data_IF_458855629506
#
_entry.id   IF_458855629506
#
_cell.length_a   1.000
_cell.length_b   1.000
_cell.length_c   1.000
_cell.angle_alpha   90.00
_cell.angle_beta   90.00
_cell.angle_gamma   90.00
#
_symmetry.space_group_name_H-M   'P 1'
#
loop_
_entity.id
_entity.type
_entity.pdbx_description
1 polymer ?
#
# COMPACT_ATOMS: atom_id res chain seq x y z
N UNK A 1 -63.79 6.96 33.08
CA UNK A 1 -61.95 5.75 32.29
C UNK A 1 -61.87 6.00 31.17
N UNK A 2 -60.85 6.98 30.61
CA UNK A 2 -60.72 6.77 29.31
C UNK A 2 -60.35 7.85 28.87
N UNK A 3 -58.77 9.06 29.36
CA UNK A 3 -58.59 9.65 28.49
C UNK A 3 -56.96 10.07 28.73
N UNK A 4 -56.39 9.45 29.20
CA UNK A 4 -55.19 9.34 29.73
C UNK A 4 -54.06 8.31 28.62
N UNK A 5 -54.51 7.73 27.45
CA UNK A 5 -54.16 6.89 26.07
C UNK A 5 -53.79 8.13 25.27
N UNK A 6 -54.38 8.95 24.99
CA UNK A 6 -54.35 9.63 23.59
C UNK A 6 -53.56 10.52 24.14
N UNK A 7 -53.03 11.42 24.99
CA UNK A 7 -52.02 11.63 25.56
C UNK A 7 -50.44 11.85 25.46
N UNK A 8 -50.11 10.60 25.71
CA UNK A 8 -49.31 9.48 25.65
C UNK A 8 -48.68 9.09 24.73
N UNK A 9 -49.72 8.78 23.59
CA UNK A 9 -49.38 8.77 22.27
C UNK A 9 -48.46 9.76 21.19
N UNK A 10 -49.56 10.61 21.61
CA UNK A 10 -49.14 12.17 20.94
C UNK A 10 -47.62 12.45 21.59
N UNK A 11 -47.41 12.61 23.08
CA UNK A 11 -46.19 13.37 23.25
C UNK A 11 -45.03 11.78 22.51
N UNK A 12 -45.56 10.80 22.30
CA UNK A 12 -44.68 9.83 22.01
C UNK A 12 -44.20 10.23 20.64
N UNK A 13 -45.16 10.28 19.74
CA UNK A 13 -45.16 11.15 18.73
C UNK A 13 -43.99 12.21 18.36
N UNK A 14 -44.43 13.54 18.65
CA UNK A 14 -43.68 14.42 19.09
C UNK A 14 -42.11 13.99 19.06
N UNK A 15 -41.71 13.49 20.55
CA UNK A 15 -40.31 13.08 20.33
C UNK A 15 -39.90 11.93 19.74
N UNK A 16 -40.48 11.23 18.89
CA UNK A 16 -39.39 10.49 17.92
C UNK A 16 -39.51 11.19 16.53
N UNK A 17 -40.39 12.47 16.10
CA UNK A 17 -40.19 13.19 14.82
C UNK A 17 -39.11 14.04 15.67
N UNK A 18 -39.08 14.41 16.39
CA UNK A 18 -37.70 15.48 16.97
C UNK A 18 -36.54 14.78 17.10
N UNK A 19 -36.43 13.15 17.20
CA UNK A 19 -34.88 12.40 16.94
C UNK A 19 -34.95 12.00 15.77
N UNK A 20 -35.95 12.00 14.95
CA UNK A 20 -36.16 11.82 13.31
C UNK A 20 -35.29 12.95 12.95
N UNK A 21 -36.18 14.43 13.16
CA UNK A 21 -35.44 15.42 13.05
C UNK A 21 -33.94 15.82 12.88
N UNK A 22 -33.73 15.85 14.60
CA UNK A 22 -32.53 15.73 14.63
C UNK A 22 -31.15 15.03 14.44
N UNK A 23 -31.55 13.40 14.12
CA UNK A 23 -30.96 12.80 13.00
C UNK A 23 -30.67 12.80 11.62
N UNK A 24 -31.59 13.32 11.01
CA UNK A 24 -31.52 14.08 10.23
C UNK A 24 -30.91 14.80 9.50
N UNK A 25 -30.76 15.64 10.27
CA UNK A 25 -30.05 17.24 10.31
C UNK A 25 -28.25 17.09 10.39
N UNK A 26 -28.31 15.84 11.53
CA UNK A 26 -26.90 15.54 12.03
C UNK A 26 -26.01 14.49 11.22
N UNK A 27 -27.43 13.73 9.86
CA UNK A 27 -26.89 12.76 9.03
C UNK A 27 -26.75 14.14 7.48
N UNK A 28 -27.30 15.16 7.82
CA UNK A 28 -27.40 16.13 6.52
C UNK A 28 -25.94 17.11 6.57
N UNK A 29 -25.80 17.38 7.78
CA UNK A 29 -24.40 18.08 8.23
C UNK A 29 -23.28 17.11 8.14
N UNK A 30 -23.30 15.79 8.30
CA UNK A 30 -22.29 15.12 8.32
C UNK A 30 -22.73 13.65 7.02
N UNK A 31 -22.72 14.29 5.91
CA UNK A 31 -22.76 13.28 4.48
C UNK A 31 -21.69 12.00 5.04
N UNK A 32 -22.44 10.86 4.89
CA UNK A 32 -21.60 9.57 4.64
C UNK A 32 -20.35 9.70 3.90
N UNK A 33 -19.30 9.77 4.54
CA UNK A 33 -18.12 9.58 2.98
C UNK A 33 -18.44 8.74 2.27
N UNK A 34 -18.34 9.10 0.65
CA UNK A 34 -18.65 8.47 -0.08
C UNK A 34 -16.96 7.90 -0.56
N UNK A 35 -16.70 6.95 -0.07
CA UNK A 35 -15.37 5.97 -0.80
C UNK A 35 -15.96 6.13 -2.21
N UNK A 36 -14.98 7.13 -3.07
CA UNK A 36 -15.16 7.34 -4.33
C UNK A 36 -14.46 5.66 -4.84
N UNK A 37 -14.97 5.18 -5.72
CA UNK A 37 -14.44 3.78 -5.95
C UNK A 37 -13.39 4.33 -7.23
N UNK A 38 -11.69 4.32 -6.61
CA UNK A 38 -10.50 4.80 -7.34
C UNK A 38 -9.84 3.32 -7.85
N UNK A 39 -10.02 3.93 -9.06
CA UNK A 39 -9.59 2.73 -10.09
C UNK A 39 -7.87 2.69 -10.56
N UNK A 40 -7.23 4.10 -9.61
CA UNK A 40 -6.20 4.22 -9.51
C UNK A 40 -5.02 2.84 -8.90
N UNK A 41 -4.36 2.73 -9.52
CA UNK A 41 -3.62 1.73 -9.16
C UNK A 41 -1.54 1.90 -9.54
N UNK A 42 -0.86 1.66 -8.52
CA UNK A 42 0.61 1.65 -8.66
C UNK A 42 0.86 0.13 -9.06
N UNK A 43 1.28 -0.33 -9.82
CA UNK A 43 1.77 -1.94 -10.43
C UNK A 43 0.85 -2.79 -11.11
N UNK A 44 1.66 -3.86 -11.52
CA UNK A 44 0.94 -4.54 -12.41
C UNK A 44 -0.56 -5.14 -11.76
N UNK A 45 -0.92 -6.03 -12.58
CA UNK A 45 -2.66 -6.53 -12.55
C UNK A 45 -2.12 -8.15 -12.71
N UNK A 46 -2.88 -8.61 -11.82
CA UNK A 46 -3.03 -10.03 -11.81
C UNK A 46 -2.85 -11.07 -13.54
N UNK A 47 -1.62 -11.85 -13.40
CA UNK A 47 -2.37 -12.52 -15.19
C UNK A 47 -1.59 -11.38 -16.18
N UNK A 48 -1.02 -10.12 -15.78
CA UNK A 48 -0.72 -9.55 -16.62
C UNK A 48 0.69 -9.76 -17.16
N UNK A 49 0.93 -10.12 -18.35
CA UNK A 49 2.54 -9.84 -19.08
C UNK A 49 3.32 -8.77 -18.14
N UNK A 50 4.30 -9.20 -17.74
CA UNK A 50 5.49 -8.48 -17.12
C UNK A 50 5.96 -7.36 -18.19
N UNK A 51 6.21 -7.60 -19.38
CA UNK A 51 6.25 -6.99 -20.65
C UNK A 51 5.56 -5.65 -20.91
N UNK A 52 4.42 -6.25 -21.01
CA UNK A 52 2.86 -4.97 -20.66
C UNK A 52 3.01 -4.18 -19.92
N UNK A 53 3.13 -4.63 -18.66
CA UNK A 53 3.69 -3.91 -17.16
C UNK A 53 4.51 -2.61 -17.80
N UNK A 54 5.70 -2.98 -18.20
CA UNK A 54 6.99 -2.01 -17.62
C UNK A 54 6.49 -1.18 -18.85
N UNK A 55 6.32 -2.07 -20.00
CA UNK A 55 5.96 -0.38 -21.21
C UNK A 55 4.61 0.09 -20.69
N UNK A 56 3.46 0.31 -20.47
CA UNK A 56 2.59 0.25 -19.45
C UNK A 56 3.45 1.42 -18.37
N UNK A 57 4.22 1.20 -17.37
CA UNK A 57 4.96 1.75 -16.80
C UNK A 57 5.50 3.34 -17.29
N UNK A 58 6.43 2.78 -18.00
CA UNK A 58 7.25 3.85 -18.75
C UNK A 58 6.51 4.78 -19.50
N UNK A 59 4.89 4.43 -20.12
CA UNK A 59 4.24 5.24 -20.51
C UNK A 59 3.44 6.47 -19.83
N UNK A 60 3.38 5.54 -18.63
CA UNK A 60 3.38 6.85 -17.47
C UNK A 60 3.61 8.14 -17.05
N UNK A 61 4.60 7.90 -17.42
CA UNK A 61 5.99 8.84 -17.22
C UNK A 61 5.96 10.00 -18.02
N UNK A 62 5.14 9.95 -19.16
CA UNK A 62 5.35 11.10 -20.12
C UNK A 62 4.16 11.82 -19.48
N UNK A 63 4.46 13.44 -19.48
CA UNK A 63 3.73 14.19 -19.20
C UNK A 63 4.06 15.51 -18.97
N UNK A 64 2.95 16.21 -19.27
CA UNK A 64 3.57 17.90 -19.40
C UNK A 64 3.21 18.52 -18.38
N UNK A 65 3.09 17.63 -17.34
CA UNK A 65 2.61 18.64 -16.08
C UNK A 65 4.50 18.28 -15.16
N UNK A 66 4.47 20.20 -14.83
CA UNK A 66 5.63 19.93 -13.34
C UNK A 66 4.68 20.09 -12.39
N UNK A 67 3.88 19.70 -12.15
CA UNK A 67 2.98 19.38 -10.40
C UNK A 67 4.00 18.12 -10.39
N UNK A 68 4.33 17.94 -8.94
CA UNK A 68 5.01 16.56 -9.12
C UNK A 68 3.67 15.60 -8.87
N UNK A 69 3.68 14.13 -9.17
CA UNK A 69 2.50 13.35 -9.10
C UNK A 69 3.36 11.82 -7.93
N UNK A 70 2.27 11.07 -7.65
CA UNK A 70 2.26 10.10 -7.10
C UNK A 70 3.11 8.84 -8.24
N UNK A 71 4.05 8.12 -7.40
CA UNK A 71 4.66 7.22 -8.39
C UNK A 71 5.18 5.88 -7.66
N UNK A 72 5.02 4.30 -8.05
CA UNK A 72 6.04 3.68 -7.75
C UNK A 72 7.27 3.39 -8.35
N UNK A 73 7.88 2.90 -7.49
CA UNK A 73 9.59 2.85 -8.07
C UNK A 73 9.61 1.20 -7.50
N UNK A 74 10.08 0.41 -8.58
CA UNK A 74 10.03 -1.44 -8.55
C UNK A 74 11.80 -1.33 -8.47
N UNK A 75 11.89 -2.20 -7.85
CA UNK A 75 13.60 -2.80 -8.01
C UNK A 75 13.55 -4.01 -8.37
N UNK A 76 14.80 -4.01 -9.15
CA UNK A 76 14.89 -5.63 -10.10
C UNK A 76 15.37 -6.47 -9.26
N UNK A 77 15.90 -6.29 -8.11
CA UNK A 77 15.80 -7.65 -6.76
C UNK A 77 15.43 -6.83 -5.19
N UNK A 78 15.37 -7.14 -4.30
CA UNK A 78 15.67 -6.64 -3.13
C UNK A 78 16.31 -6.03 -2.82
N UNK A 79 16.10 -4.90 -2.04
CA UNK A 79 17.34 -3.97 -1.52
C UNK A 79 16.71 -3.51 -0.40
N UNK A 80 17.72 -3.06 0.59
CA UNK A 80 17.91 -2.99 1.81
C UNK A 80 17.33 -1.13 1.87
N UNK A 81 16.64 -1.20 3.29
CA UNK A 81 15.81 0.50 3.25
C UNK A 81 17.14 1.42 3.43
N UNK A 82 18.02 1.46 3.36
CA UNK A 82 19.29 2.34 3.34
C UNK A 82 19.60 2.06 1.39
N UNK A 83 19.35 1.04 0.58
CA UNK A 83 19.92 0.92 -0.54
C UNK A 83 18.64 1.99 -1.58
N UNK A 84 17.37 1.71 -0.57
CA UNK A 84 16.56 2.17 -1.28
C UNK A 84 16.07 3.64 -1.46
N UNK A 85 16.53 4.27 0.03
CA UNK A 85 16.77 5.85 0.10
C UNK A 85 17.53 6.21 -0.89
N UNK A 86 18.82 5.91 -1.06
CA UNK A 86 19.77 6.07 -2.28
C UNK A 86 19.08 6.22 -3.02
N UNK A 87 18.70 5.09 -3.74
CA UNK A 87 18.23 5.19 -5.03
C UNK A 87 17.10 6.03 -5.27
N UNK A 88 15.97 6.65 -3.81
CA UNK A 88 15.14 7.71 -4.41
C UNK A 88 15.95 9.08 -4.54
N UNK A 89 17.30 9.38 -3.84
CA UNK A 89 17.83 10.38 -3.89
C UNK A 89 17.54 11.89 -3.66
N UNK A 90 16.56 12.31 -2.40
CA UNK A 90 16.14 13.27 -2.67
C UNK A 90 14.56 12.80 -2.84
N UNK A 91 13.84 11.94 -3.90
CA UNK A 91 12.32 11.97 -3.83
C UNK A 91 11.75 11.77 -2.90
N UNK A 92 11.40 12.39 -2.24
CA UNK A 92 10.18 12.18 -1.09
C UNK A 92 9.31 10.45 -1.05
N UNK A 93 10.01 9.60 -0.59
CA UNK A 93 9.15 8.17 -0.51
C UNK A 93 8.21 8.56 0.96
N UNK A 94 7.13 7.87 0.24
CA UNK A 94 5.67 8.32 1.45
C UNK A 94 5.53 6.58 1.90
N UNK A 95 5.38 5.63 0.88
CA UNK A 95 5.68 4.19 1.76
C UNK A 95 6.93 3.74 1.13
N UNK A 96 6.98 1.91 1.99
CA UNK A 96 7.88 1.46 1.33
C UNK A 96 7.41 -0.03 1.46
N UNK A 97 7.26 -0.45 0.57
CA UNK A 97 6.78 -2.09 0.52
C UNK A 97 7.94 -3.08 0.52
N UNK A 98 7.36 -3.98 2.28
CA UNK A 98 8.51 -4.88 2.12
C UNK A 98 8.24 -6.86 1.86
N UNK A 99 8.68 -7.37 1.05
CA UNK A 99 8.82 -8.62 1.18
C UNK A 99 10.01 -9.33 1.81
N UNK A 100 9.83 -10.32 2.75
CA UNK A 100 11.07 -11.09 3.32
C UNK A 100 11.15 -12.21 2.11
N UNK A 101 12.21 -12.23 1.10
CA UNK A 101 12.35 -13.88 0.22
C UNK A 101 12.76 -14.87 1.43
N UNK A 102 11.67 -15.58 0.91
CA UNK A 102 11.89 -17.34 1.22
C UNK A 102 11.86 -17.88 -0.06
N UNK A 103 13.06 -19.02 -0.45
CA UNK A 103 13.07 -20.15 -1.37
C UNK A 103 11.38 -20.49 -1.56
N UNK A 104 10.89 -20.38 -2.68
CA UNK A 104 9.36 -20.64 -2.69
C UNK A 104 8.22 -20.98 -1.34
N UNK A 105 8.67 -19.77 -0.65
CA UNK A 105 7.81 -19.41 0.00
C UNK A 105 7.07 -18.28 0.38
N UNK A 106 5.59 -18.01 0.41
CA UNK A 106 4.93 -16.86 -0.01
C UNK A 106 5.13 -16.38 1.30
N UNK A 107 5.29 -14.80 1.43
CA UNK A 107 5.80 -13.72 2.74
C UNK A 107 4.52 -12.58 2.04
N UNK A 108 4.00 -12.17 3.37
CA UNK A 108 3.18 -10.94 2.84
C UNK A 108 3.83 -9.52 1.99
N UNK A 109 3.34 -9.04 1.78
CA UNK A 109 3.90 -7.79 1.63
C UNK A 109 3.58 -6.72 2.53
N UNK A 110 4.07 -6.15 3.39
CA UNK A 110 4.11 -5.54 4.15
C UNK A 110 4.80 -4.00 3.87
N UNK A 111 3.49 -2.87 3.87
CA UNK A 111 2.78 -1.79 3.29
C UNK A 111 3.57 -0.54 5.34
N UNK A 112 4.55 0.00 4.97
CA UNK A 112 4.84 0.68 5.99
C UNK A 112 4.83 2.83 5.34
N UNK A 113 3.86 3.57 5.71
CA UNK A 113 4.02 4.77 5.12
C UNK A 113 4.82 5.69 6.22
N UNK A 114 5.41 6.19 5.51
CA UNK A 114 6.73 7.01 5.91
C UNK A 114 6.54 8.41 5.73
N UNK A 115 7.09 9.31 6.74
CA UNK A 115 7.42 10.77 6.24
C UNK A 115 8.25 11.38 5.38
N UNK A 116 9.67 10.57 5.03
CA UNK A 116 10.11 10.27 3.92
C UNK A 116 11.67 10.78 3.96
N UNK A 117 11.76 11.01 5.42
CA UNK A 117 13.10 11.40 6.01
C UNK A 117 13.72 9.87 6.02
N UNK A 118 15.18 10.50 5.89
CA UNK A 118 16.35 8.82 5.93
C UNK A 118 15.73 7.89 7.20
N UNK A 119 15.74 8.57 8.22
CA UNK A 119 15.24 7.53 9.42
C UNK A 119 14.39 6.96 9.56
N UNK A 120 13.26 7.87 8.90
CA UNK A 120 12.01 7.51 8.93
C UNK A 120 12.03 6.01 7.83
N UNK A 121 12.29 6.03 6.65
CA UNK A 121 12.77 5.35 5.60
C UNK A 121 13.75 4.03 6.35
N UNK A 122 14.59 3.87 7.01
CA UNK A 122 15.52 3.15 7.43
C UNK A 122 14.85 2.45 8.50
N UNK A 123 14.07 3.32 9.94
CA UNK A 123 13.08 2.61 10.36
C UNK A 123 12.05 1.62 10.40
N UNK A 124 11.57 1.98 8.79
CA UNK A 124 10.46 1.10 8.11
C UNK A 124 10.10 -0.24 8.19
N UNK A 125 11.71 -1.33 8.63
CA UNK A 125 12.02 -2.42 8.20
C UNK A 125 11.46 -2.74 9.98
N UNK A 126 11.63 -2.20 10.95
CA UNK A 126 11.32 -2.46 12.45
C UNK A 126 9.92 -2.47 12.02
N UNK A 127 9.06 -1.26 11.64
CA UNK A 127 7.50 -1.30 11.70
C UNK A 127 7.23 -2.71 11.16
N UNK A 128 7.73 -2.83 9.95
CA UNK A 128 7.05 -3.98 9.53
C UNK A 128 7.52 -5.30 9.85
N UNK A 129 8.44 -5.66 11.00
CA UNK A 129 8.51 -6.51 11.36
C UNK A 129 7.21 -6.69 12.62
N UNK A 130 6.82 -5.22 13.33
CA UNK A 130 5.95 -5.61 14.01
C UNK A 130 4.85 -5.53 12.80
N UNK A 131 4.09 -5.78 11.71
CA UNK A 131 3.16 -6.07 10.94
C UNK A 131 3.47 -7.83 10.79
N UNK A 132 4.17 -8.08 10.62
CA UNK A 132 4.47 -9.18 10.02
C UNK A 132 4.27 -10.23 11.34
N UNK A 133 4.37 -10.16 12.72
CA UNK A 133 3.90 -10.73 13.77
C UNK A 133 2.14 -11.20 13.44
N UNK A 134 1.58 -10.01 12.54
CA UNK A 134 0.40 -9.69 13.10
C UNK A 134 -0.74 -9.99 11.54
N UNK A 135 0.28 -10.65 10.26
CA UNK A 135 -0.11 -10.37 9.23
C UNK A 135 -0.72 -11.82 8.66
N UNK A 136 -0.30 -13.11 9.75
CA UNK A 136 -0.82 -14.40 9.41
C UNK A 136 -1.98 -15.34 10.54
N UNK A 137 -2.94 -15.75 9.93
CA UNK A 137 -3.81 -15.73 10.70
C UNK A 137 -3.10 -17.51 11.88
N UNK A 138 -4.37 -18.76 12.16
CA UNK A 138 -4.36 -19.58 12.84
C UNK A 138 -3.21 -20.53 12.20
N UNK A 139 -1.83 -20.85 12.12
CA UNK A 139 -0.96 -21.87 11.67
C UNK A 139 0.15 -22.21 11.91
N UNK A 140 0.70 -23.33 12.29
CA UNK A 140 2.27 -23.74 12.51
C UNK A 140 2.84 -23.12 11.08
N UNK A 141 2.67 -23.12 10.36
CA UNK A 141 3.62 -23.08 9.01
C UNK A 141 3.69 -21.40 9.11
N UNK A 142 1.98 -20.61 9.13
CA UNK A 142 1.95 -19.36 8.84
C UNK A 142 2.84 -18.90 10.34
N UNK A 143 2.94 -19.38 11.08
CA UNK A 143 3.66 -18.66 12.32
C UNK A 143 5.06 -18.88 12.57
N UNK A 144 5.63 -20.22 11.49
CA UNK A 144 7.07 -20.07 11.39
C UNK A 144 7.28 -18.90 10.42
N UNK A 145 6.84 -18.74 9.43
CA UNK A 145 7.06 -17.69 8.16
C UNK A 145 7.01 -16.45 9.08
N UNK A 146 5.94 -16.06 9.98
CA UNK A 146 6.15 -14.80 10.51
C UNK A 146 7.23 -14.52 11.32
N UNK A 147 7.90 -15.57 12.23
CA UNK A 147 9.04 -15.49 12.98
C UNK A 147 10.05 -15.16 12.42
N UNK A 148 10.54 -15.97 11.26
CA UNK A 148 11.86 -15.80 10.38
C UNK A 148 11.79 -14.19 9.64
N UNK A 149 10.56 -13.92 9.40
CA UNK A 149 10.07 -12.83 8.84
C UNK A 149 10.49 -11.35 9.69
N UNK A 150 9.61 -11.34 11.04
CA UNK A 150 10.03 -10.67 11.67
C UNK A 150 11.88 -10.94 12.65
N UNK A 151 12.38 -11.84 12.09
CA UNK A 151 14.00 -11.49 12.64
C UNK A 151 14.39 -11.02 11.30
N UNK A 152 14.31 -11.51 10.35
CA UNK A 152 15.09 -10.82 9.38
C UNK A 152 14.61 -9.13 8.85
N UNK A 153 13.59 -9.11 9.37
CA UNK A 153 13.45 -7.71 9.22
C UNK A 153 14.42 -6.66 10.68
N UNK A 154 13.93 -6.91 11.35
CA UNK A 154 14.99 -6.77 12.63
C UNK A 154 16.53 -6.41 12.43
N UNK A 155 16.82 -7.47 10.96
CA UNK A 155 18.48 -8.31 10.92
C UNK A 155 18.97 -6.96 10.47
N UNK A 156 18.00 -6.33 9.33
CA UNK A 156 18.38 -5.15 8.58
C UNK A 156 17.95 -6.12 6.99
N UNK A 157 17.30 -7.31 6.60
CA UNK A 157 17.66 -8.09 5.99
C UNK A 157 17.23 -6.66 4.43
N UNK A 158 17.64 -7.67 2.84
CA UNK A 158 17.45 -6.34 1.39
C UNK A 158 16.08 -7.07 1.54
N UNK A 159 15.16 -6.84 1.51
CA UNK A 159 13.17 -7.00 1.92
C UNK A 159 12.49 -5.65 0.93
N UNK A 160 13.19 -4.76 0.86
CA UNK A 160 12.39 -3.64 0.32
C UNK A 160 12.58 -4.25 -1.25
N UNK A 161 10.98 -4.40 -2.09
CA UNK A 161 10.50 -4.77 -3.34
C UNK A 161 10.10 -3.39 -4.33
N UNK A 162 9.53 -2.26 -3.31
CA UNK A 162 9.04 -1.10 -4.16
C UNK A 162 8.92 0.21 -2.89
N UNK A 163 8.98 1.31 -3.75
CA UNK A 163 8.90 2.56 -2.78
C UNK A 163 7.72 3.70 -3.16
N UNK A 164 6.35 3.76 -2.81
CA UNK A 164 6.13 5.02 -3.51
C UNK A 164 5.95 6.44 -2.96
N UNK A 165 6.67 6.85 -4.30
CA UNK A 165 7.42 8.16 -4.25
C UNK A 165 6.39 9.30 -4.41
N UNK A 166 6.35 10.41 -4.41
CA UNK A 166 6.03 11.59 -4.80
C UNK A 166 6.83 12.66 -5.53
N UNK A 167 6.45 12.63 -6.84
CA UNK A 167 8.08 13.85 -7.23
C UNK A 167 7.42 14.11 -8.73
N UNK A 168 8.00 15.42 -9.51
CA UNK A 168 7.83 15.96 -10.59
C UNK A 168 8.12 14.64 -12.13
N UNK A 169 7.64 14.87 -13.36
CA UNK A 169 7.73 14.01 -13.97
C UNK A 169 9.32 13.83 -14.65
N UNK A 170 10.25 15.14 -14.63
CA UNK A 170 11.40 14.84 -14.21
C UNK A 170 12.09 14.07 -13.56
N UNK A 171 12.06 13.76 -12.23
CA UNK A 171 12.88 13.30 -10.99
C UNK A 171 12.07 11.92 -10.99
N UNK A 172 10.97 11.79 -11.97
CA UNK A 172 9.93 10.16 -12.06
C UNK A 172 10.94 9.65 -13.17
N UNK A 173 11.23 10.29 -13.83
CA UNK A 173 12.13 9.96 -15.01
C UNK A 173 13.43 9.41 -15.05
N UNK A 174 13.70 10.18 -14.03
CA UNK A 174 15.48 9.95 -13.82
C UNK A 174 15.81 8.40 -13.12
N UNK A 175 14.99 8.82 -11.73
CA UNK A 175 14.74 7.44 -11.00
C UNK A 175 14.71 6.36 -12.27
N UNK A 176 14.04 6.07 -13.66
CA UNK A 176 13.94 5.11 -13.89
C UNK A 176 14.85 5.01 -14.83
N UNK A 177 15.89 5.45 -14.62
CA UNK A 177 17.41 5.30 -15.45
C UNK A 177 18.12 4.69 -14.21
N UNK A 178 18.44 4.48 -13.35
CA UNK A 178 19.12 4.39 -12.32
C UNK A 178 19.13 2.88 -12.21
N UNK A 179 20.27 2.60 -11.57
CA UNK A 179 20.70 1.12 -11.13
C UNK A 179 19.15 0.54 -10.21
N UNK A 180 19.49 -0.95 -10.19
CA UNK A 180 18.26 -1.69 -9.53
C UNK A 180 17.18 -1.34 -9.45
N UNK A 181 16.67 -0.09 -10.48
CA UNK A 181 15.41 0.34 -10.58
C UNK A 181 14.64 -0.88 -11.97
N UNK A 182 13.81 -1.23 -11.86
CA UNK A 182 13.27 -2.44 -12.90
C UNK A 182 11.60 -1.27 -13.42
N UNK A 183 11.29 -0.74 -12.64
CA UNK A 183 10.46 0.11 -13.54
C UNK A 183 9.74 1.61 -12.55
N UNK A 184 9.44 2.26 -13.23
CA UNK A 184 8.62 3.54 -12.81
C UNK A 184 7.19 4.03 -13.26
N UNK A 185 6.47 3.50 -12.27
CA UNK A 185 4.97 3.79 -12.87
C UNK A 185 4.30 5.58 -12.39
N UNK A 186 4.06 6.08 -13.08
CA UNK A 186 3.33 7.19 -11.91
C UNK A 186 1.90 7.28 -12.72
N UNK A 187 0.75 7.80 -11.30
CA UNK A 187 -0.56 8.15 -11.57
C UNK A 187 -0.73 9.28 -12.43
N UNK A 188 -2.05 9.60 -12.77
CA UNK A 188 -2.20 11.03 -12.82
C UNK A 188 -2.22 11.68 -12.17
N UNK A 189 -2.45 13.07 -12.23
CA UNK A 189 -2.28 14.38 -11.49
C UNK A 189 -3.07 14.29 -10.78
N UNK A 190 -4.47 14.16 -10.92
CA UNK A 190 -5.31 13.98 -9.58
C UNK A 190 -5.52 12.85 -8.79
N UNK A 191 -4.53 11.87 -8.60
CA UNK A 191 -4.54 10.77 -7.41
C UNK A 191 -4.01 11.93 -6.01
N UNK A 192 -5.24 11.21 -5.41
CA UNK A 192 -5.28 11.70 -4.01
C UNK A 192 -4.54 10.47 -3.41
N UNK A 193 -3.70 11.18 -2.62
CA UNK A 193 -2.85 10.05 -1.44
C UNK A 193 -3.93 9.24 -0.38
N UNK A 194 -3.82 7.70 -0.24
CA UNK A 194 -4.60 6.80 0.34
C UNK A 194 -5.74 6.57 -0.22
N UNK A 195 -6.13 6.95 -1.54
CA UNK A 195 -7.12 6.81 -2.55
C UNK A 195 -6.94 5.86 -3.79
N UNK A 196 -5.57 5.24 -3.52
CA UNK A 196 -4.95 4.12 -5.06
C UNK A 196 -4.41 2.99 -4.50
N UNK A 197 -4.23 2.26 -4.84
CA UNK A 197 -3.82 0.67 -4.67
C UNK A 197 -2.54 0.95 -5.19
N UNK A 198 -1.40 -0.04 -4.40
CA UNK A 198 -0.45 -0.39 -4.68
C UNK A 198 -0.17 -1.88 -4.69
N UNK A 199 0.10 -2.39 -5.85
CA UNK A 199 0.81 -3.58 -5.75
C UNK A 199 1.84 -3.37 -6.63
N UNK A 200 3.28 -4.48 -5.55
CA UNK A 200 4.63 -4.20 -6.08
C UNK A 200 5.31 -4.97 -7.12
N UNK A 201 5.58 -4.74 -8.16
CA UNK A 201 6.52 -5.69 -9.68
C UNK A 201 7.74 -6.42 -8.69
N UNK A 202 7.35 -7.52 -8.34
CA UNK A 202 8.39 -8.24 -7.76
C UNK A 202 9.52 -8.59 -8.54
N UNK A 203 10.56 -9.12 -7.75
CA UNK A 203 11.87 -9.28 -8.63
C UNK A 203 11.56 -10.57 -9.32
N UNK A 204 10.68 -11.66 -8.65
CA UNK A 204 10.81 -13.13 -9.58
C UNK A 204 9.79 -12.85 -10.14
N UNK A 205 8.91 -11.79 -10.88
CA UNK A 205 7.75 -12.00 -11.76
C UNK A 205 9.06 -11.58 -13.12
N UNK A 206 8.93 -13.12 -13.89
CA UNK A 206 9.80 -12.58 -14.77
C UNK A 206 8.88 -12.43 -16.19
N UNK A 207 7.64 -13.72 -16.68
CA UNK A 207 7.34 -13.21 -17.88
C UNK A 207 5.77 -13.10 -17.47
N UNK A 208 4.84 -13.25 -16.74
CA UNK A 208 3.74 -12.93 -16.33
C UNK A 208 3.54 -12.97 -14.72
N UNK A 209 2.57 -12.12 -14.07
CA UNK A 209 2.40 -11.60 -12.90
C UNK A 209 1.16 -13.11 -12.84
N UNK A 210 1.89 -14.18 -11.89
CA UNK A 210 0.84 -15.01 -11.19
C UNK A 210 2.00 -15.50 -9.96
N UNK A 211 0.73 -16.09 -9.20
CA UNK A 211 1.09 -16.57 -7.63
C UNK A 211 2.50 -17.05 -7.63
N UNK A 212 3.11 -17.04 -7.11
CA UNK A 212 4.85 -17.28 -6.81
C UNK A 212 4.70 -18.87 -5.73
N UNK A 213 5.00 -20.17 -5.83
CA UNK A 213 5.31 -21.03 -5.33
C UNK A 213 5.62 -21.10 -3.90
N UNK A 214 4.89 -21.91 -3.36
CA UNK A 214 4.52 -21.90 -1.69
C UNK A 214 5.13 -23.24 -1.19
N UNK A 215 5.72 -24.27 -2.05
CA UNK A 215 5.67 -25.29 -1.34
C UNK A 215 7.18 -25.78 -0.97
N UNK A 216 8.03 -24.58 -0.52
CA UNK A 216 9.04 -24.50 -0.09
C UNK A 216 9.27 -25.09 1.30
N UNK A 217 10.38 -25.04 1.83
CA UNK A 217 10.37 -24.94 3.82
C UNK A 217 10.87 -24.02 4.07
N UNK A 218 10.23 -23.71 5.21
CA UNK A 218 9.99 -22.12 6.54
C UNK A 218 11.62 -22.51 6.92
N UNK A 219 12.54 -21.91 7.05
CA UNK A 219 13.60 -22.30 8.00
C UNK A 219 13.19 -22.18 9.32
N UNK A 220 14.39 -22.77 10.13
CA UNK A 220 13.97 -22.51 12.08
C UNK A 220 14.84 -21.56 12.29
N UNK A 221 15.99 -21.18 11.41
CA UNK A 221 17.23 -19.92 12.51
C UNK A 221 16.35 -19.12 12.90
#
# INVERSE_FOLDING_TARGET
MRSRGVSGVLVGVVVAALVIGALAVIGHLNPVRQLGVSTDRLGPDSGEPVADYLARAEASLRSDTTEPRWGSVSFDRELTAEQAYAVADGVRISQVLLRVPLDRVQTPILTVGVPGSERSVLNSTAHAAGLAAAAFGAGDRQARIAAVSQRRLLDGCACVVTVVVRGTSSELTELAGRPDVRAVQALPPDAVSGKFAVEPLLPEYGDVVEPLPDDGPVPTE
#
